data_IF_125247994480
#
_entry.id   IF_125247994480
#
_cell.length_a   1.000
_cell.length_b   1.000
_cell.length_c   1.000
_cell.angle_alpha   90.00
_cell.angle_beta   90.00
_cell.angle_gamma   90.00
#
_symmetry.space_group_name_H-M   'P 1'
#
loop_
_entity.id
_entity.type
_entity.pdbx_description
1 polymer ?
#
# COMPACT_ATOMS: atom_id res chain seq x y z
N UNK A 1 16.65 5.83 -13.11
CA UNK A 1 16.74 5.50 -11.52
C UNK A 1 15.04 5.55 -11.05
N UNK A 2 14.64 4.61 -10.44
CA UNK A 2 13.77 4.20 -9.84
C UNK A 2 13.36 4.92 -8.86
N UNK A 3 12.20 5.49 -8.56
CA UNK A 3 11.44 6.49 -8.05
C UNK A 3 11.22 5.79 -6.30
N UNK A 4 11.56 6.28 -5.25
CA UNK A 4 11.10 5.68 -4.13
C UNK A 4 9.41 5.94 -3.58
N UNK A 5 8.80 5.62 -3.16
CA UNK A 5 7.49 5.82 -2.51
C UNK A 5 7.54 4.81 -1.08
N UNK A 6 7.03 6.05 0.37
CA UNK A 6 6.56 6.01 1.53
C UNK A 6 5.10 5.33 1.49
N UNK A 7 5.12 4.40 1.91
CA UNK A 7 3.18 3.49 1.64
C UNK A 7 3.35 3.55 3.18
N UNK A 8 2.34 4.71 3.39
CA UNK A 8 1.80 4.59 4.76
C UNK A 8 -0.09 4.16 5.02
N UNK A 9 -0.44 3.05 5.58
CA UNK A 9 -1.84 2.66 5.42
C UNK A 9 -2.29 3.13 6.33
N UNK A 10 -2.38 4.30 7.00
CA UNK A 10 -2.72 4.54 8.37
C UNK A 10 -3.25 5.87 7.70
N UNK A 11 -2.64 6.77 6.65
CA UNK A 11 -3.02 8.06 6.08
C UNK A 11 -3.90 7.28 5.00
N UNK A 12 -4.96 6.89 4.45
CA UNK A 12 -6.05 6.47 3.77
C UNK A 12 -7.11 7.10 3.83
N UNK A 13 -7.84 7.51 2.98
CA UNK A 13 -9.42 7.89 3.54
C UNK A 13 -10.31 6.75 2.91
N UNK A 14 -11.82 6.74 3.88
CA UNK A 14 -12.02 5.81 3.23
C UNK A 14 -12.89 5.24 1.74
N UNK A 15 -12.55 6.48 1.40
CA UNK A 15 -13.10 6.08 -0.70
C UNK A 15 -11.07 5.79 -1.13
N UNK A 16 -10.55 5.85 -0.33
CA UNK A 16 -9.06 5.65 -1.27
C UNK A 16 -8.75 4.12 -0.92
N UNK A 17 -9.59 3.74 0.19
CA UNK A 17 -9.58 2.22 1.05
C UNK A 17 -10.75 1.56 -0.08
N UNK A 18 -11.88 2.36 -0.49
CA UNK A 18 -12.95 1.43 -1.43
C UNK A 18 -12.25 1.41 -2.91
N UNK A 19 -11.47 2.26 -3.02
CA UNK A 19 -10.65 2.42 -4.55
C UNK A 19 -9.43 1.49 -4.34
N UNK A 20 -8.90 1.08 -3.40
CA UNK A 20 -7.77 -0.16 -3.65
C UNK A 20 -8.81 -1.78 -3.42
N UNK A 21 -9.80 -1.73 -2.73
CA UNK A 21 -10.56 -2.86 -2.82
C UNK A 21 -11.18 -2.87 -4.52
N UNK A 22 -11.43 -2.05 -4.86
CA UNK A 22 -11.40 -2.29 -6.29
C UNK A 22 -10.52 -2.65 -7.76
N UNK A 23 -9.39 -1.93 -7.02
CA UNK A 23 -8.22 -2.72 -8.05
C UNK A 23 -8.35 -3.37 -7.54
N UNK A 24 -7.97 -4.20 -6.51
CA UNK A 24 -7.21 -5.32 -6.12
C UNK A 24 -8.53 -6.67 -6.57
N UNK A 25 -9.70 -6.29 -6.30
CA UNK A 25 -10.72 -7.30 -6.13
C UNK A 25 -10.84 -7.85 -4.80
N UNK A 26 -9.65 -7.13 -4.02
CA UNK A 26 -9.44 -7.72 -2.88
C UNK A 26 -9.98 -7.07 -1.72
N UNK A 27 -10.84 -7.66 -0.66
CA UNK A 27 -11.31 -6.95 0.54
C UNK A 27 -10.05 -6.40 1.73
N UNK A 28 -10.42 -4.64 1.85
CA UNK A 28 -9.36 -4.06 3.08
C UNK A 28 -8.73 -5.15 3.82
N UNK A 29 -9.37 -5.93 4.20
CA UNK A 29 -9.40 -6.79 5.83
C UNK A 29 -8.40 -7.77 5.18
N UNK A 30 -8.53 -8.43 4.25
CA UNK A 30 -7.77 -9.26 3.63
C UNK A 30 -6.39 -8.95 3.58
N UNK A 31 -6.13 -7.59 2.63
CA UNK A 31 -4.80 -6.88 2.08
C UNK A 31 -4.38 -6.38 3.35
N UNK A 32 -4.62 -5.88 4.55
CA UNK A 32 -4.38 -5.77 5.92
C UNK A 32 -3.42 -7.09 6.62
N UNK A 33 -4.28 -7.77 6.68
CA UNK A 33 -3.89 -9.64 6.72
C UNK A 33 -2.59 -9.78 6.73
N UNK A 34 -1.35 -9.93 8.00
CA UNK A 34 -0.06 -10.47 7.41
C UNK A 34 0.28 -11.56 6.80
N UNK A 35 -0.78 -12.25 6.59
CA UNK A 35 -1.00 -13.68 5.49
C UNK A 35 -1.17 -13.27 3.97
N UNK A 36 -2.32 -11.83 4.12
CA UNK A 36 -2.60 -11.60 3.16
C UNK A 36 -1.38 -11.02 1.34
N UNK A 37 -2.15 -10.65 0.67
CA UNK A 37 -0.59 -10.43 -0.57
C UNK A 37 -0.11 -9.05 -0.52
N UNK A 38 0.54 -8.77 0.62
CA UNK A 38 1.18 -7.73 0.52
C UNK A 38 1.68 -7.29 -0.70
N UNK A 39 1.96 -7.54 -1.82
CA UNK A 39 2.83 -6.60 -2.77
C UNK A 39 1.30 -6.30 -3.64
N UNK A 40 0.11 -6.92 -3.62
CA UNK A 40 -1.14 -6.23 -3.99
C UNK A 40 -1.18 -4.75 -3.06
N UNK A 41 -1.69 -5.21 -1.92
CA UNK A 41 -1.48 -4.10 -1.26
C UNK A 41 -0.68 -2.42 -1.44
N UNK A 42 0.64 -3.57 -1.19
CA UNK A 42 1.67 -2.10 -1.74
C UNK A 42 1.83 -1.29 -2.78
N UNK A 43 1.15 -1.92 -4.24
CA UNK A 43 0.98 -1.37 -5.08
C UNK A 43 -0.22 -0.53 -5.27
N UNK A 44 -1.32 -0.99 -4.80
CA UNK A 44 -2.37 0.02 -4.71
C UNK A 44 -1.86 1.01 -3.82
N UNK A 45 -1.79 1.36 -2.38
CA UNK A 45 -1.52 1.90 -1.79
C UNK A 45 -0.55 3.39 -2.26
N UNK A 46 0.42 2.60 -3.04
CA UNK A 46 1.25 3.22 -3.84
C UNK A 46 0.63 3.90 -5.14
N UNK A 47 0.06 3.81 -5.91
CA UNK A 47 -1.06 3.85 -6.68
C UNK A 47 -1.80 5.52 -6.10
N UNK A 48 -2.54 5.15 -4.91
CA UNK A 48 -3.48 6.16 -4.57
C UNK A 48 -2.16 7.05 -3.47
N UNK A 49 -1.50 6.77 -3.04
CA UNK A 49 0.11 8.15 -2.86
C UNK A 49 0.28 8.98 -3.80
N UNK A 50 0.52 8.45 -5.05
CA UNK A 50 1.14 9.12 -6.45
C UNK A 50 -0.08 9.61 -6.91
N UNK A 51 -1.58 9.05 -7.04
CA UNK A 51 -2.41 9.76 -7.71
C UNK A 51 -2.75 11.04 -6.59
N UNK A 52 -2.79 11.01 -5.79
CA UNK A 52 -2.87 12.80 -4.90
C UNK A 52 -2.30 13.75 -5.17
N UNK A 53 -0.85 14.19 -6.29
CA UNK A 53 -0.31 14.75 -6.46
C UNK A 53 -0.04 14.73 -7.96
N UNK A 54 -0.39 13.29 -8.88
CA UNK A 54 -0.23 13.29 -10.56
C UNK A 54 -1.67 12.81 -10.33
N UNK A 55 -2.91 13.23 -11.22
CA UNK A 55 -4.18 12.26 -10.97
C UNK A 55 -3.79 11.15 -12.75
N UNK A 56 -3.15 11.70 -13.06
CA UNK A 56 -2.38 10.78 -14.42
C UNK A 56 -1.97 9.74 -13.92
N UNK A 57 -1.59 9.37 -13.27
CA UNK A 57 -0.80 8.54 -12.50
C UNK A 57 -1.49 7.27 -12.92
N UNK A 58 -1.09 6.39 -13.48
CA UNK A 58 -1.98 4.97 -13.35
C UNK A 58 -1.16 4.10 -12.19
N UNK A 59 -2.28 2.66 -12.57
CA UNK A 59 -1.95 1.65 -11.63
C UNK A 59 -1.12 0.81 -12.10
N UNK A 60 -0.66 0.96 -13.38
CA UNK A 60 0.46 -0.32 -14.22
C UNK A 60 1.99 0.83 -13.86
N UNK A 61 2.01 2.06 -13.86
CA UNK A 61 2.79 2.72 -13.54
C UNK A 61 3.32 2.76 -12.14
N UNK A 62 2.70 2.23 -11.38
CA UNK A 62 3.01 1.85 -9.71
C UNK A 62 3.96 0.77 -9.78
N UNK A 63 3.88 -0.25 -10.64
CA UNK A 63 5.01 -1.67 -10.99
C UNK A 63 6.31 -1.13 -10.81
N UNK A 64 6.55 0.03 -11.36
CA UNK A 64 7.95 0.67 -11.50
C UNK A 64 8.00 1.08 -10.28
N UNK A 65 7.70 1.60 -9.11
CA UNK A 65 7.88 2.31 -8.15
C UNK A 65 8.64 1.30 -6.70
N UNK A 66 9.76 1.85 -6.59
CA UNK A 66 10.40 1.22 -5.25
C UNK A 66 9.55 1.45 -3.84
N UNK A 67 9.47 0.38 -3.25
CA UNK A 67 8.67 0.84 -2.05
C UNK A 67 9.37 0.92 -0.80
N UNK A 68 9.76 1.89 0.06
CA UNK A 68 10.62 1.44 1.32
C UNK A 68 9.42 1.23 2.49
N UNK A 69 10.39 -0.21 2.92
CA UNK A 69 8.93 -1.06 3.97
C UNK A 69 9.88 -0.54 5.79
N UNK A 70 10.70 0.35 5.70
CA UNK A 70 11.59 0.26 6.63
C UNK A 70 10.29 1.16 7.86
N UNK A 71 9.58 1.38 7.38
CA UNK A 71 8.59 2.17 8.62
C UNK A 71 7.39 1.56 8.44
N UNK A 72 7.10 0.65 8.11
CA UNK A 72 5.92 -0.55 8.34
C UNK A 72 6.57 -0.97 9.78
N UNK A 73 6.16 -0.69 10.83
CA UNK A 73 6.19 -1.52 11.95
C UNK A 73 6.41 -2.77 12.37
N UNK A 74 7.46 -3.68 12.25
CA UNK A 74 6.97 -4.96 11.88
C UNK A 74 6.27 -5.35 13.69
N UNK A 75 5.43 -6.13 13.32
CA UNK A 75 4.75 -6.62 14.54
C UNK A 75 5.78 -7.21 15.83
N UNK A 76 6.11 -5.92 16.68
CA UNK A 76 6.91 -6.52 17.65
C UNK A 76 6.09 -7.55 18.43
N UNK A 77 7.29 -8.68 18.02
CA UNK A 77 7.04 -9.97 18.33
C UNK A 77 6.96 -10.04 20.12
N UNK A 78 5.70 -10.18 20.91
CA UNK A 78 6.20 -10.05 22.58
C UNK A 78 7.25 -11.09 23.36
N UNK A 79 7.95 -9.89 23.54
CA UNK A 79 9.37 -10.41 24.30
C UNK A 79 8.76 -11.41 25.50
N UNK A 80 9.26 -12.89 25.13
CA UNK A 80 8.70 -13.73 25.99
C UNK A 80 9.65 -13.42 27.59
N UNK A 81 9.35 -12.61 28.43
CA UNK A 81 10.27 -13.46 29.51
C UNK A 81 9.06 -13.54 30.95
#
# INVERSE_FOLDING_TARGET
MAELVTVDVNDLTVGEMEDIEEVTGTPFDVLFDPAGPKGKMLRAAAWIIKRRNDPDFTFEQARDLRVNLSDVERPTEPSGQ
#
